data_IF_032752272265
#
_entry.id   IF_032752272265
#
_cell.length_a   1.000
_cell.length_b   1.000
_cell.length_c   1.000
_cell.angle_alpha   90.00
_cell.angle_beta   90.00
_cell.angle_gamma   90.00
#
_symmetry.space_group_name_H-M   'P 1'
#
loop_
_entity.id
_entity.type
_entity.pdbx_description
1 polymer ?
#
# COMPACT_ATOMS: atom_id res chain seq x y z
N UNK A 1 -5.08 8.15 -6.10
CA UNK A 1 -5.72 6.63 -5.93
C UNK A 1 -5.01 5.84 -4.79
N UNK A 2 -3.61 5.75 -4.85
CA UNK A 2 -3.31 5.00 -3.38
C UNK A 2 -3.26 6.17 -2.32
N UNK A 3 -3.51 7.08 -2.51
CA UNK A 3 -3.04 7.98 -0.99
C UNK A 3 -4.75 8.05 -0.55
N UNK A 4 -5.40 7.99 -1.93
CA UNK A 4 -6.63 8.03 -1.02
C UNK A 4 -7.31 6.52 -0.51
N UNK A 5 -7.00 5.80 -1.14
CA UNK A 5 -7.16 4.35 -0.62
C UNK A 5 -6.31 4.20 0.97
N UNK A 6 -5.23 4.49 1.25
CA UNK A 6 -4.87 4.87 2.75
C UNK A 6 -5.69 5.44 3.68
N UNK A 7 -6.13 6.42 3.20
CA UNK A 7 -6.86 7.61 3.83
C UNK A 7 -8.34 6.98 4.13
N UNK A 8 -9.13 6.28 3.15
CA UNK A 8 -9.96 5.28 3.51
C UNK A 8 -9.69 4.04 4.11
N UNK A 9 -8.84 3.49 4.16
CA UNK A 9 -7.89 2.76 4.99
C UNK A 9 -8.01 3.16 6.57
N UNK A 10 -7.79 3.87 7.00
CA UNK A 10 -7.36 4.85 8.16
C UNK A 10 -9.09 5.28 8.69
N UNK A 11 -10.05 5.93 7.72
CA UNK A 11 -11.39 6.03 8.15
C UNK A 11 -11.93 4.29 8.55
N UNK A 12 -12.09 3.86 7.93
CA UNK A 12 -12.13 1.97 8.01
C UNK A 12 -11.56 1.92 9.36
N UNK A 13 -10.89 1.66 9.58
CA UNK A 13 -10.06 1.20 11.18
C UNK A 13 -10.64 1.77 12.16
N UNK A 14 -10.35 3.37 12.09
CA UNK A 14 -10.98 4.02 12.94
C UNK A 14 -12.45 3.55 13.21
N UNK A 15 -13.32 3.12 12.37
CA UNK A 15 -14.78 3.77 12.62
C UNK A 15 -14.82 2.23 12.99
N UNK A 16 -14.12 1.17 12.82
CA UNK A 16 -14.17 -0.25 13.11
C UNK A 16 -14.06 -0.36 14.80
N UNK A 17 -12.79 0.77 15.16
CA UNK A 17 -12.48 0.34 15.99
C UNK A 17 -14.01 1.52 16.98
N UNK A 18 -14.29 2.35 16.61
CA UNK A 18 -15.23 3.19 17.37
C UNK A 18 -16.68 2.74 17.53
N UNK A 19 -17.27 1.43 16.40
CA UNK A 19 -18.38 0.99 16.36
C UNK A 19 -18.45 -0.38 16.78
N UNK A 20 -17.03 -1.22 16.42
CA UNK A 20 -16.68 -2.39 17.22
C UNK A 20 -17.73 -3.64 16.29
N UNK A 21 -17.79 -2.70 15.17
CA UNK A 21 -18.78 -3.73 14.44
C UNK A 21 -18.86 -3.67 12.81
N UNK A 22 -19.01 -3.92 11.94
CA UNK A 22 -18.90 -3.60 10.44
C UNK A 22 -20.21 -3.11 10.18
N UNK A 23 -20.64 -2.00 9.85
CA UNK A 23 -21.53 -0.11 9.40
C UNK A 23 -21.68 -1.05 8.09
N UNK A 24 -22.89 -0.81 7.17
CA UNK A 24 -23.02 -0.85 5.62
C UNK A 24 -22.31 0.58 5.28
N UNK A 25 -22.46 1.92 6.24
CA UNK A 25 -21.10 2.74 5.80
C UNK A 25 -20.20 2.28 5.96
N UNK A 26 -19.11 1.32 6.56
CA UNK A 26 -17.54 0.95 6.76
C UNK A 26 -17.43 -0.24 5.72
N UNK A 27 -18.45 -1.14 5.05
CA UNK A 27 -18.28 -2.02 4.36
C UNK A 27 -18.47 -1.06 2.64
N UNK A 28 -19.11 -0.04 2.88
CA UNK A 28 -19.23 1.37 1.50
C UNK A 28 -17.39 1.62 1.50
N UNK A 29 -17.08 1.92 2.61
CA UNK A 29 -15.38 2.13 2.63
C UNK A 29 -14.91 1.12 2.12
N UNK A 30 -15.06 0.06 2.83
CA UNK A 30 -14.00 -1.11 2.30
C UNK A 30 -14.19 -1.90 0.37
N UNK A 31 -15.83 -1.18 0.14
CA UNK A 31 -15.44 -2.17 -1.58
C UNK A 31 -14.72 -0.65 -1.86
N UNK A 32 -14.88 0.29 -1.50
CA UNK A 32 -14.42 2.12 -1.86
C UNK A 32 -12.64 1.94 -2.27
N UNK A 33 -12.28 1.21 -1.18
CA UNK A 33 -10.71 0.70 -1.22
C UNK A 33 -10.63 -0.21 -1.76
N UNK A 34 -10.76 -0.94 -2.41
CA UNK A 34 -11.14 -2.35 -3.35
C UNK A 34 -10.85 -1.79 -4.51
N UNK A 35 -12.22 -0.73 -5.36
CA UNK A 35 -12.26 -0.17 -6.14
C UNK A 35 -11.11 0.62 -6.48
N UNK A 36 -10.20 1.35 -5.74
CA UNK A 36 -9.23 2.33 -5.80
C UNK A 36 -8.04 1.28 -6.33
N UNK A 37 -7.93 0.28 -5.42
CA UNK A 37 -6.57 -0.25 -5.53
C UNK A 37 -6.58 -0.97 -6.82
N UNK A 38 -7.64 -1.53 -7.38
CA UNK A 38 -7.26 -2.42 -8.41
C UNK A 38 -7.48 -1.13 -9.69
N UNK A 39 -8.14 0.06 -9.88
CA UNK A 39 -7.84 1.17 -10.87
C UNK A 39 -6.27 1.62 -10.62
N UNK A 40 -6.03 1.38 -9.19
CA UNK A 40 -4.26 2.11 -9.12
C UNK A 40 -3.48 1.28 -9.51
N UNK A 41 -3.66 0.34 -9.06
CA UNK A 41 -2.79 -0.45 -9.99
C UNK A 41 -2.70 -1.03 -11.36
N UNK A 42 -3.84 -0.53 -12.09
CA UNK A 42 -3.73 -0.84 -13.55
C UNK A 42 -3.13 0.27 -13.68
N UNK A 43 -3.32 1.74 -13.31
CA UNK A 43 -2.74 2.55 -13.76
C UNK A 43 -0.91 2.97 -13.61
N UNK A 44 -0.69 2.08 -12.48
CA UNK A 44 0.81 1.78 -11.88
C UNK A 44 1.45 0.76 -13.13
N UNK A 45 0.97 -0.20 -13.37
CA UNK A 45 1.52 -0.97 -14.48
C UNK A 45 1.56 -0.58 -15.37
N UNK A 46 0.62 -0.21 -16.02
CA UNK A 46 0.57 1.10 -17.15
C UNK A 46 1.58 2.38 -17.70
N UNK A 47 1.57 2.57 -16.26
CA UNK A 47 2.50 3.64 -15.95
C UNK A 47 3.80 3.50 -15.88
N UNK A 48 4.29 2.68 -15.17
CA UNK A 48 5.61 2.01 -15.07
C UNK A 48 6.20 1.39 -16.76
N UNK A 49 5.42 0.63 -17.30
CA UNK A 49 5.84 0.29 -18.69
C UNK A 49 6.44 1.44 -19.61
N UNK A 50 4.95 3.02 -19.11
CA UNK A 50 5.16 3.68 -20.21
C UNK A 50 6.22 4.70 -19.71
N UNK A 51 7.11 4.58 -18.82
CA UNK A 51 8.27 5.08 -17.92
C UNK A 51 9.50 4.23 -18.64
N UNK A 52 9.64 3.14 -18.77
CA UNK A 52 9.97 2.48 -19.52
C UNK A 52 10.45 2.51 -20.70
N UNK A 53 9.23 2.96 -21.67
CA UNK A 53 9.43 3.33 -22.85
C UNK A 53 10.36 4.87 -23.12
N UNK A 54 9.64 5.51 -22.38
CA UNK A 54 10.25 6.90 -22.23
C UNK A 54 11.91 6.44 -21.58
N UNK A 55 12.05 6.07 -20.36
CA UNK A 55 13.46 5.87 -20.43
C UNK A 55 14.42 5.27 -21.28
N UNK A 56 13.87 4.21 -22.36
CA UNK A 56 14.50 3.81 -23.68
C UNK A 56 15.14 4.91 -24.43
N UNK A 57 13.98 5.68 -24.68
CA UNK A 57 14.04 7.20 -25.62
C UNK A 57 15.38 8.01 -25.12
N UNK A 58 15.07 8.47 -23.88
CA UNK A 58 16.17 9.52 -23.03
C UNK A 58 17.54 8.75 -23.10
N UNK A 59 17.66 7.55 -22.13
CA UNK A 59 18.99 7.13 -21.89
C UNK A 59 19.34 5.66 -22.77
N UNK A 60 18.70 5.53 -23.57
CA UNK A 60 18.84 4.68 -24.58
C UNK A 60 18.73 2.75 -24.27
N UNK A 61 18.08 2.72 -22.81
CA UNK A 61 17.50 1.66 -22.44
C UNK A 61 16.29 1.48 -21.66
N UNK A 62 15.99 0.00 -21.61
CA UNK A 62 14.54 -0.19 -21.18
C UNK A 62 14.22 -0.18 -19.83
N UNK A 63 15.68 -0.64 -19.06
CA UNK A 63 14.87 -0.91 -17.34
C UNK A 63 16.51 -1.59 -17.06
N UNK A 64 17.36 -1.07 -15.89
CA UNK A 64 18.62 -0.92 -15.39
C UNK A 64 18.48 -1.65 -14.05
N UNK A 65 17.26 -1.95 -13.41
CA UNK A 65 16.94 -2.33 -12.13
C UNK A 65 17.75 -1.03 -10.97
N UNK A 66 17.45 -0.13 -11.62
CA UNK A 66 17.98 1.12 -10.42
C UNK A 66 17.05 1.04 -9.01
N UNK A 67 17.36 1.94 -7.87
CA UNK A 67 16.51 2.26 -6.59
C UNK A 67 15.07 2.69 -7.34
N UNK A 68 14.88 3.11 -8.03
CA UNK A 68 13.58 3.55 -8.18
C UNK A 68 12.83 2.76 -9.33
N UNK A 69 13.25 1.89 -10.14
CA UNK A 69 12.54 0.85 -11.40
C UNK A 69 12.20 -0.61 -10.28
N UNK A 70 13.50 -0.80 -9.32
CA UNK A 70 13.63 -1.67 -8.46
C UNK A 70 12.12 -1.76 -7.36
N UNK A 71 11.88 -0.56 -6.85
CA UNK A 71 10.71 0.00 -5.69
C UNK A 71 9.27 0.55 -7.35
N UNK A 72 9.51 1.05 -8.14
CA UNK A 72 8.45 0.60 -8.49
C UNK A 72 7.76 -0.75 -8.75
N UNK A 73 8.53 -1.75 -8.94
CA UNK A 73 8.41 -3.52 -9.52
C UNK A 73 7.65 -4.16 -8.08
N UNK A 74 8.50 -3.38 -7.03
CA UNK A 74 8.35 -4.21 -5.55
C UNK A 74 6.94 -3.75 -5.09
N UNK A 75 6.33 -2.32 -5.38
CA UNK A 75 5.17 -1.64 -5.04
C UNK A 75 4.01 -2.30 -5.46
N UNK A 76 4.10 -3.08 -6.98
CA UNK A 76 3.13 -3.21 -7.76
C UNK A 76 3.07 -5.00 -7.26
N UNK A 77 4.29 -5.58 -7.10
CA UNK A 77 3.95 -7.05 -6.21
C UNK A 77 3.22 -6.55 -5.27
N UNK A 78 3.43 -5.78 -3.87
CA UNK A 78 2.82 -5.61 -2.52
C UNK A 78 1.54 -5.30 -2.85
N UNK A 79 0.43 -4.71 -4.08
CA UNK A 79 -0.54 -4.53 -4.05
C UNK A 79 -1.21 -5.31 -4.57
N UNK A 80 -0.23 -6.30 -5.48
CA UNK A 80 -0.92 -7.56 -6.55
C UNK A 80 -1.49 -8.55 -5.39
N UNK A 81 -0.08 -8.46 -4.31
CA UNK A 81 -0.35 -9.37 -2.94
C UNK A 81 -1.37 -9.34 -2.28
N UNK A 82 -2.09 -8.49 -1.74
CA UNK A 82 -2.76 -7.78 -1.14
C UNK A 82 -4.66 -8.01 -1.88
N UNK A 83 -4.42 -7.53 -3.13
CA UNK A 83 -5.63 -7.97 -4.03
C UNK A 83 -6.01 -9.46 -4.32
N UNK A 84 -4.94 -9.95 -4.21
CA UNK A 84 -4.82 -11.73 -4.78
C UNK A 84 -5.11 -12.14 -3.45
N UNK A 85 -4.50 -12.10 -2.41
CA UNK A 85 -5.16 -12.36 -0.98
C UNK A 85 -6.63 -12.23 -0.63
N UNK A 86 -6.91 -10.75 -1.23
CA UNK A 86 -8.26 -10.71 -0.77
C UNK A 86 -9.40 -11.28 -1.79
N UNK A 87 -9.17 -11.20 -2.70
CA UNK A 87 -9.81 -12.20 -4.11
C UNK A 87 -10.06 -13.64 -4.16
N UNK A 88 -9.14 -14.28 -3.25
CA UNK A 88 -9.13 -15.76 -2.76
C UNK A 88 -9.60 -15.77 -1.61
N UNK A 89 -10.17 -14.36 -0.84
CA UNK A 89 -10.85 -14.71 0.37
C UNK A 89 -10.05 -14.86 1.80
N UNK A 90 -8.52 -14.76 1.31
CA UNK A 90 -7.34 -15.47 2.61
C UNK A 90 -7.40 -14.07 3.53
N UNK A 91 -7.82 -12.77 3.12
CA UNK A 91 -8.29 -11.60 3.56
C UNK A 91 -9.29 -11.36 3.89
N UNK A 92 -9.70 -10.68 4.62
CA UNK A 92 -11.42 -9.72 4.95
C UNK A 92 -11.00 -8.22 4.43
N UNK A 93 -12.09 -7.66 4.56
CA UNK A 93 -12.12 -5.83 4.87
C UNK A 93 -11.11 -5.01 5.22
N UNK A 94 -10.80 -5.99 6.68
CA UNK A 94 -9.76 -5.21 7.88
C UNK A 94 -8.31 -5.34 7.39
N UNK A 95 -7.98 -7.02 6.25
CA UNK A 95 -6.64 -6.96 5.76
C UNK A 95 -6.42 -6.04 4.58
N UNK A 96 -7.40 -5.77 3.74
CA UNK A 96 -7.64 -5.21 2.52
C UNK A 96 -7.02 -3.85 2.99
N UNK A 97 -7.95 -2.99 3.67
CA UNK A 97 -7.62 -1.61 4.79
C UNK A 97 -6.32 -1.58 5.27
N UNK A 98 -5.67 -2.59 5.84
CA UNK A 98 -4.12 -2.63 6.08
C UNK A 98 -3.41 -2.64 5.17
N UNK A 99 -3.54 -3.55 3.83
CA UNK A 99 -2.54 -3.65 2.76
C UNK A 99 -2.78 -2.37 2.21
N UNK A 100 -3.91 -1.58 2.43
CA UNK A 100 -3.87 0.12 1.43
C UNK A 100 -2.76 0.67 2.37
N UNK A 101 -2.45 0.80 3.38
CA UNK A 101 -1.88 1.45 4.21
C UNK A 101 -0.25 1.34 3.98
N UNK A 102 -0.24 0.04 3.67
CA UNK A 102 1.29 -0.61 3.76
C UNK A 102 1.87 -0.33 2.36
N UNK A 103 0.79 -0.50 0.97
CA UNK A 103 1.35 -0.44 -0.05
C UNK A 103 1.74 1.10 -0.10
N UNK A 104 0.82 2.44 0.12
CA UNK A 104 0.99 3.36 -0.08
C UNK A 104 2.62 3.82 0.92
N UNK A 105 2.70 3.30 1.95
CA UNK A 105 4.16 3.27 2.16
C UNK A 105 5.48 3.23 1.29
N UNK A 106 5.44 1.93 0.64
CA UNK A 106 6.15 1.13 -0.21
C UNK A 106 6.06 2.27 -1.61
N UNK A 107 4.74 3.13 -1.69
CA UNK A 107 4.71 4.11 -3.04
C UNK A 107 5.36 5.31 -2.49
N UNK A 108 5.34 5.49 -0.80
CA UNK A 108 5.97 6.71 -0.75
C UNK A 108 7.88 6.65 -0.52
N UNK A 109 7.93 5.46 -0.39
CA UNK A 109 9.29 4.95 -0.30
C UNK A 109 10.20 5.19 -1.89
N UNK A 110 9.14 4.95 -2.58
CA UNK A 110 9.82 4.97 -4.57
C UNK A 110 10.01 6.32 -4.57
N UNK A 111 9.01 7.02 -4.09
CA UNK A 111 9.34 8.37 -4.28
C UNK A 111 10.06 9.25 -3.33
N UNK A 112 9.78 9.16 -1.97
CA UNK A 112 10.38 10.16 -1.05
C UNK A 112 11.98 8.79 -0.73
N UNK A 113 11.71 7.99 -0.31
CA UNK A 113 12.99 7.42 0.34
C UNK A 113 13.80 7.09 -1.32
N UNK A 114 13.65 6.49 -2.12
CA UNK A 114 14.83 6.50 -3.64
C UNK A 114 15.75 7.87 -3.63
N UNK A 115 14.79 8.96 -3.29
CA UNK A 115 15.44 10.15 -4.04
C UNK A 115 16.25 10.35 -2.40
N UNK A 116 15.89 10.65 -1.39
CA UNK A 116 16.47 10.91 -0.47
C UNK A 116 17.15 10.18 0.68
N UNK A 117 16.68 9.37 0.80
CA UNK A 117 17.29 8.29 1.65
C UNK A 117 18.86 7.56 0.72
N UNK A 118 18.03 6.59 -0.54
CA UNK A 118 19.08 5.67 -1.49
C UNK A 118 20.24 6.59 -2.48
N UNK A 119 19.23 7.98 -2.67
CA UNK A 119 20.03 9.17 -3.11
C UNK A 119 20.78 8.55 -4.62
N UNK A 120 20.64 7.47 -5.03
CA UNK A 120 21.79 6.73 -6.28
C UNK A 120 20.60 6.55 -7.50
N UNK A 121 21.12 6.43 -8.74
CA UNK A 121 20.38 5.95 -10.15
C UNK A 121 19.90 7.81 -10.71
N UNK A 122 20.16 7.43 -11.98
CA UNK A 122 19.48 8.11 -12.83
C UNK A 122 18.30 9.07 -13.00
N UNK A 123 17.52 8.34 -12.05
CA UNK A 123 16.06 9.00 -11.58
C UNK A 123 16.16 9.60 -10.22
N UNK A 124 17.52 9.59 -9.81
CA UNK A 124 16.95 10.60 -8.29
C UNK A 124 17.62 12.25 -8.82
N UNK A 125 16.75 12.78 -8.17
CA UNK A 125 16.56 14.44 -8.55
C UNK A 125 16.88 15.09 -7.17
N UNK A 126 16.80 14.34 -5.97
CA UNK A 126 16.65 14.79 -4.45
C UNK A 126 18.16 15.25 -3.98
N UNK A 127 18.91 16.16 -4.60
CA UNK A 127 20.33 16.81 -4.14
C UNK A 127 19.82 17.86 -2.58
N UNK A 128 19.96 16.96 -1.74
CA UNK A 128 19.55 18.34 -0.28
C UNK A 128 19.49 17.13 0.59
N UNK A 129 19.18 18.31 2.04
CA UNK A 129 18.93 17.48 3.62
C UNK A 129 17.74 17.77 3.28
N UNK A 130 17.16 16.83 2.54
CA UNK A 130 15.52 15.96 2.67
C UNK A 130 15.18 16.16 4.17
N UNK A 131 13.44 16.67 4.14
CA UNK A 131 13.25 16.37 5.61
C UNK A 131 12.88 15.15 6.23
N UNK A 132 14.17 14.20 6.33
CA UNK A 132 14.36 12.86 6.66
C UNK A 132 13.76 12.68 8.06
N UNK A 133 13.72 13.40 8.73
CA UNK A 133 13.14 13.01 10.26
C UNK A 133 11.71 13.55 10.07
N UNK A 134 11.17 14.09 9.40
CA UNK A 134 9.86 14.00 9.04
C UNK A 134 8.92 13.07 8.50
N UNK A 135 9.89 12.42 7.65
CA UNK A 135 9.57 11.09 6.90
C UNK A 135 9.80 9.84 7.57
N UNK A 136 11.03 9.97 8.81
CA UNK A 136 10.84 8.60 9.31
C UNK A 136 9.60 9.12 10.49
N UNK A 137 9.57 10.20 10.99
CA UNK A 137 8.32 10.40 12.54
C UNK A 137 7.14 10.03 11.16
N UNK A 138 6.90 10.13 10.32
CA UNK A 138 5.70 9.50 9.53
C UNK A 138 5.56 7.89 9.04
N UNK A 139 6.74 7.83 8.98
CA UNK A 139 6.76 6.06 8.67
C UNK A 139 6.32 5.24 10.25
N UNK A 140 7.00 5.75 11.07
CA UNK A 140 6.67 5.40 12.48
C UNK A 140 5.44 5.40 13.11
N UNK A 141 4.85 6.90 13.06
CA UNK A 141 3.39 7.36 13.46
C UNK A 141 2.62 6.06 12.71
N UNK A 142 2.64 5.48 11.28
CA UNK A 142 1.99 4.83 10.18
C UNK A 142 2.45 2.75 11.26
N UNK A 143 3.47 2.75 11.03
CA UNK A 143 3.57 1.76 11.99
C UNK A 143 3.24 1.12 13.03
N UNK A 144 3.34 2.43 13.79
CA UNK A 144 1.93 2.49 15.32
C UNK A 144 0.85 2.55 15.25
N UNK A 145 0.41 3.29 14.36
CA UNK A 145 -0.91 3.13 14.09
C UNK A 145 -1.70 1.20 13.82
N UNK A 146 -0.90 1.26 12.30
CA UNK A 146 -1.01 -0.51 12.24
C UNK A 146 -0.99 -1.41 13.48
N UNK A 147 0.46 -1.05 13.69
CA UNK A 147 0.48 -1.95 15.16
C UNK A 147 -0.68 -1.91 16.02
N UNK A 148 -1.21 -0.97 16.24
CA UNK A 148 -2.12 -0.88 17.23
C UNK A 148 -3.70 -1.33 16.81
N UNK A 149 -3.81 -1.12 15.65
CA UNK A 149 -4.96 -1.99 14.65
C UNK A 149 -5.11 -3.08 14.76
N UNK A 150 -3.52 -3.77 14.08
CA UNK A 150 -3.78 -5.12 14.22
C UNK A 150 -3.88 -6.01 15.78
N UNK A 151 -2.84 -5.22 16.74
CA UNK A 151 -3.14 -5.24 18.16
C UNK A 151 -4.51 -5.34 19.08
N UNK A 152 -5.17 -4.80 18.28
CA UNK A 152 -7.39 -4.14 18.79
C UNK A 152 -7.45 -5.39 18.10
N UNK A 153 -7.44 -5.55 16.67
CA UNK A 153 -8.35 -6.49 15.92
C UNK A 153 -7.77 -7.80 16.16
N UNK A 154 -6.79 -8.50 16.82
CA UNK A 154 -5.92 -10.00 16.34
C UNK A 154 -7.42 -10.81 16.84
N UNK A 155 -8.54 -10.64 17.97
CA UNK A 155 -9.43 -11.26 18.42
C UNK A 155 -10.44 -11.98 17.38
N UNK A 156 -10.72 -10.86 16.39
CA UNK A 156 -11.58 -10.91 15.59
C UNK A 156 -11.21 -11.70 14.24
N UNK A 157 -10.38 -10.90 13.55
CA UNK A 157 -9.51 -11.96 12.71
C UNK A 157 -9.33 -13.85 13.10
N UNK A 158 -8.95 -13.82 13.97
CA UNK A 158 -8.97 -15.14 14.77
C UNK A 158 -10.50 -16.10 14.57
N UNK A 159 -11.40 -15.42 15.49
CA UNK A 159 -12.68 -15.47 15.33
C UNK A 159 -13.41 -15.83 13.64
N UNK A 160 -12.40 -14.75 12.57
CA UNK A 160 -12.96 -15.16 11.35
C UNK A 160 -12.01 -16.69 10.39
N UNK A 161 -11.29 -16.45 11.19
CA UNK A 161 -10.74 -17.69 10.32
C UNK A 161 -11.34 -19.19 11.11
N UNK A 162 -12.04 -19.17 12.46
CA UNK A 162 -12.20 -20.19 12.90
C UNK A 162 -13.68 -20.27 12.33
N UNK A 163 -14.47 -19.44 11.58
CA UNK A 163 -15.65 -19.70 10.74
C UNK A 163 -15.53 -20.05 9.59
N UNK A 164 -14.56 -20.32 8.68
CA UNK A 164 -14.15 -20.65 7.63
C UNK A 164 -13.70 -22.44 7.44
N UNK A 165 -13.20 -22.93 8.69
CA UNK A 165 -12.98 -24.63 8.78
C UNK A 165 -14.26 -25.05 8.64
N UNK A 166 -14.53 -25.90 7.31
CA UNK A 166 -15.48 -26.55 7.44
C UNK A 166 -15.68 -27.29 8.57
N UNK A 167 -16.86 -27.78 9.60
CA UNK A 167 -17.08 -29.11 10.42
C UNK A 167 -16.88 -30.11 9.38
N UNK A 168 -16.23 -30.42 9.54
CA UNK A 168 -15.95 -32.26 9.02
C UNK A 168 -17.52 -32.54 8.45
#
# INVERSE_FOLDING_TARGET
LFLLSSILGHIYLVGLAYYKRETTSLELVAQSIVLSLYIGVVLLIGGTLLGGIWAAQSWGRFWDWDPKESWAFISICIYLLWIHAYRFGKIQHLGIAVGSILGFLAISFTWYGVNYILGTGLHSYGFGSGGNFYYYCYLFAELLFLAASVHMFRSDVIKNLDKKTPTC
#
